data_IF_902273558966
#
_entry.id   IF_902273558966
#
_cell.length_a   1.000
_cell.length_b   1.000
_cell.length_c   1.000
_cell.angle_alpha   90.00
_cell.angle_beta   90.00
_cell.angle_gamma   90.00
#
_symmetry.space_group_name_H-M   'P 1'
#
loop_
_entity.id
_entity.type
_entity.pdbx_description
1 polymer ?
#
# COMPACT_ATOMS: atom_id res chain seq x y z
N UNK A 1 24.52 25.97 -18.57
CA UNK A 1 24.92 24.55 -18.79
C UNK A 1 25.58 24.14 -20.34
N UNK A 2 26.20 23.63 -20.60
CA UNK A 2 26.22 23.67 -21.99
C UNK A 2 24.95 22.22 -22.43
N UNK A 3 24.80 22.24 -23.63
CA UNK A 3 23.63 21.07 -23.82
C UNK A 3 24.44 19.50 -23.55
N UNK A 4 25.75 19.05 -24.05
CA UNK A 4 26.91 18.50 -23.67
C UNK A 4 26.56 18.03 -22.25
N UNK A 5 26.75 19.22 -21.23
CA UNK A 5 26.44 18.30 -19.82
C UNK A 5 25.44 17.84 -19.54
N UNK A 6 24.31 18.93 -20.05
CA UNK A 6 22.79 18.34 -19.51
C UNK A 6 22.40 17.04 -20.21
N UNK A 7 22.98 16.23 -21.47
CA UNK A 7 22.61 15.25 -22.11
C UNK A 7 23.71 14.41 -21.22
N UNK A 8 24.34 14.65 -21.08
CA UNK A 8 25.57 13.45 -19.79
C UNK A 8 24.46 13.36 -18.45
N UNK A 9 24.13 14.53 -17.81
CA UNK A 9 23.59 14.32 -16.36
C UNK A 9 22.40 13.69 -16.72
N UNK A 10 21.35 14.20 -17.73
CA UNK A 10 20.12 13.33 -18.12
C UNK A 10 20.31 11.38 -18.49
N UNK A 11 21.45 11.16 -19.50
CA UNK A 11 21.69 9.84 -19.82
C UNK A 11 22.31 8.99 -18.63
N UNK A 12 22.61 9.86 -17.52
CA UNK A 12 23.17 9.13 -16.44
C UNK A 12 22.05 8.62 -14.92
N UNK A 13 21.37 10.04 -15.29
CA UNK A 13 19.94 9.92 -14.00
C UNK A 13 18.90 8.51 -14.72
N UNK A 14 18.89 8.66 -15.82
CA UNK A 14 17.70 7.95 -16.21
C UNK A 14 18.00 6.09 -16.12
N UNK A 15 19.13 5.94 -15.59
CA UNK A 15 19.38 4.15 -15.61
C UNK A 15 19.27 4.13 -14.19
N UNK A 16 19.49 4.87 -13.21
CA UNK A 16 19.61 4.62 -11.89
C UNK A 16 18.50 5.14 -11.64
N UNK A 17 17.05 5.75 -11.98
CA UNK A 17 16.03 6.17 -11.38
C UNK A 17 15.23 4.95 -12.16
N UNK A 18 15.70 4.32 -13.09
CA UNK A 18 14.70 3.19 -13.85
C UNK A 18 14.95 1.57 -12.97
N UNK A 19 16.29 1.71 -12.57
CA UNK A 19 16.70 0.65 -12.03
C UNK A 19 16.37 0.89 -10.28
N UNK A 20 16.32 2.01 -9.78
CA UNK A 20 16.08 2.02 -8.23
C UNK A 20 14.52 1.69 -8.12
N UNK A 21 13.85 2.47 -8.93
CA UNK A 21 12.33 2.21 -9.50
C UNK A 21 11.83 1.00 -9.46
N UNK A 22 12.71 0.32 -10.39
CA UNK A 22 12.30 -1.84 -10.47
C UNK A 22 12.70 -2.35 -9.41
N UNK A 23 14.07 -1.84 -8.48
CA UNK A 23 14.00 -2.83 -7.59
C UNK A 23 13.41 -2.58 -6.52
N UNK A 24 12.90 -1.40 -6.17
CA UNK A 24 11.73 -1.06 -5.03
C UNK A 24 10.67 -1.76 -5.39
N UNK A 25 10.15 -1.70 -6.64
CA UNK A 25 9.05 -2.86 -7.43
C UNK A 25 8.97 -3.92 -6.73
N UNK A 26 10.12 -4.88 -7.23
CA UNK A 26 10.75 -6.20 -7.11
C UNK A 26 10.72 -6.53 -5.75
N UNK A 27 11.23 -5.66 -4.93
CA UNK A 27 11.13 -5.92 -2.92
C UNK A 27 9.64 -5.94 -2.78
N UNK A 28 8.88 -4.77 -3.10
CA UNK A 28 7.71 -4.56 -2.44
C UNK A 28 6.79 -6.23 -2.90
N UNK A 29 6.80 -6.24 -4.34
CA UNK A 29 6.35 -7.63 -4.80
C UNK A 29 6.58 -9.10 -3.80
N UNK A 30 8.07 -9.10 -3.80
CA UNK A 30 8.50 -10.24 -2.97
C UNK A 30 7.68 -10.68 -1.55
N UNK A 31 8.07 -8.76 -0.88
CA UNK A 31 7.36 -9.05 0.91
C UNK A 31 5.75 -9.55 0.68
N UNK A 32 4.88 -8.91 -0.13
CA UNK A 32 3.91 -9.18 -0.38
C UNK A 32 3.40 -10.67 -0.55
N UNK A 33 4.32 -11.30 -1.44
CA UNK A 33 4.32 -12.81 -1.90
C UNK A 33 4.60 -13.87 -0.97
N UNK A 34 5.56 -13.36 0.11
CA UNK A 34 6.70 -14.02 1.52
C UNK A 34 5.28 -14.47 2.31
N UNK A 35 4.18 -13.18 2.29
CA UNK A 35 2.91 -13.47 2.84
C UNK A 35 1.76 -14.55 2.80
N UNK A 36 2.42 -15.10 2.07
CA UNK A 36 1.07 -15.97 1.17
C UNK A 36 -0.40 -15.76 1.45
N UNK A 37 -0.80 -14.31 1.19
CA UNK A 37 -2.03 -14.03 1.09
C UNK A 37 -2.64 -14.09 -0.45
N UNK A 38 -3.70 -14.92 -0.08
CA UNK A 38 -4.37 -14.98 -1.59
C UNK A 38 -5.93 -13.35 -1.30
N UNK A 39 -6.57 -13.17 -1.98
CA UNK A 39 -8.10 -12.42 -2.06
C UNK A 39 -8.76 -13.01 -1.92
N UNK A 40 -9.59 -13.24 -0.82
CA UNK A 40 -10.65 -13.98 -0.78
C UNK A 40 -11.86 -14.56 -1.79
N UNK A 41 -12.51 -15.23 -1.66
CA UNK A 41 -13.52 -15.73 -2.56
C UNK A 41 -14.23 -14.88 -2.66
N UNK A 42 -15.07 -14.14 -1.61
CA UNK A 42 -16.19 -13.48 -1.81
C UNK A 42 -15.72 -11.86 -1.96
N UNK A 43 -14.66 -11.58 -2.59
CA UNK A 43 -13.94 -10.50 -3.49
C UNK A 43 -15.14 -10.19 -4.52
N UNK A 44 -15.45 -9.01 -4.84
CA UNK A 44 -16.33 -8.02 -5.83
C UNK A 44 -15.10 -8.54 -7.15
N UNK A 45 -13.58 -8.74 -6.92
CA UNK A 45 -12.90 -8.93 -8.05
C UNK A 45 -11.53 -9.52 -7.53
N UNK A 46 -11.08 -10.47 -8.61
CA UNK A 46 -9.29 -11.49 -8.42
C UNK A 46 -9.57 -12.08 -7.33
N UNK A 47 -11.10 -12.87 -6.85
CA UNK A 47 -11.03 -13.59 -5.53
C UNK A 47 -10.13 -14.91 -6.16
N UNK A 48 -9.68 -15.74 -5.33
CA UNK A 48 -8.78 -16.47 -4.89
C UNK A 48 -7.24 -16.27 -6.04
N UNK A 49 -6.79 -14.60 -6.34
CA UNK A 49 -5.81 -14.27 -6.83
C UNK A 49 -4.49 -14.02 -5.68
N UNK A 50 -3.06 -14.40 -5.81
CA UNK A 50 -2.76 -13.91 -4.90
C UNK A 50 -2.54 -12.68 -4.66
N UNK A 51 -1.80 -12.31 -3.50
CA UNK A 51 -1.45 -10.54 -3.35
C UNK A 51 0.08 -10.35 -3.71
N UNK A 52 -0.21 -10.33 -4.68
CA UNK A 52 1.58 -9.99 -5.43
C UNK A 52 1.61 -8.78 -6.63
N UNK A 53 0.93 -7.27 -5.61
CA UNK A 53 0.59 -6.36 -6.87
C UNK A 53 -0.38 -5.27 -6.27
N UNK A 54 0.08 -4.19 -7.16
CA UNK A 54 -0.75 -3.15 -6.43
C UNK A 54 -2.27 -2.96 -6.20
N UNK A 55 -3.25 -4.01 -7.38
CA UNK A 55 -4.10 -4.13 -7.84
C UNK A 55 -4.63 -5.10 -6.81
N UNK A 56 -4.33 -6.15 -6.70
CA UNK A 56 -4.18 -7.25 -5.67
C UNK A 56 -4.35 -6.93 -4.36
N UNK A 57 -3.25 -6.07 -3.45
CA UNK A 57 -2.96 -5.71 -2.39
C UNK A 57 -4.07 -4.77 -2.20
N UNK A 58 -4.80 -4.07 -2.93
CA UNK A 58 -5.63 -2.83 -3.29
C UNK A 58 -7.01 -3.73 -2.85
N UNK A 59 -7.78 -4.85 -3.29
CA UNK A 59 -8.57 -5.62 -3.86
C UNK A 59 -8.52 -6.10 -2.14
N UNK A 60 -7.29 -7.18 -1.60
CA UNK A 60 -7.16 -6.94 -0.35
C UNK A 60 -7.80 -6.22 0.64
N UNK A 61 -6.96 -5.12 0.89
CA UNK A 61 -7.72 -4.16 1.66
C UNK A 61 -8.93 -3.73 1.65
N UNK A 62 -9.65 -3.80 0.36
CA UNK A 62 -11.09 -3.15 1.15
C UNK A 62 -11.75 -4.68 0.95
N UNK A 63 -11.72 -5.73 0.83
CA UNK A 63 -12.04 -7.03 1.69
C UNK A 63 -12.33 -7.32 3.00
N UNK A 64 -10.75 -7.00 3.29
CA UNK A 64 -10.53 -6.92 4.88
C UNK A 64 -11.50 -5.63 5.78
N UNK A 65 -11.46 -4.63 4.86
CA UNK A 65 -12.56 -3.69 5.74
C UNK A 65 -13.85 -3.51 5.38
N UNK A 66 -14.59 -4.51 4.35
CA UNK A 66 -16.07 -4.83 4.11
C UNK A 66 -15.95 -6.44 5.59
N UNK A 67 -15.34 -7.08 5.72
CA UNK A 67 -15.34 -8.02 6.58
C UNK A 67 -15.22 -7.49 8.32
N UNK A 68 -14.07 -6.55 8.45
CA UNK A 68 -14.26 -5.93 9.65
C UNK A 68 -15.66 -5.25 9.96
N UNK A 69 -16.23 -4.50 8.76
CA UNK A 69 -17.50 -3.78 9.36
C UNK A 69 -18.44 -4.71 9.64
N UNK A 70 -18.27 -5.54 8.66
CA UNK A 70 -19.69 -6.82 9.09
C UNK A 70 -19.34 -7.34 10.18
N UNK A 71 -18.34 -8.08 10.45
CA UNK A 71 -18.28 -8.95 12.45
C UNK A 71 -17.92 -8.21 12.95
N UNK A 72 -18.01 -6.33 13.32
CA UNK A 72 -17.62 -5.76 13.86
C UNK A 72 -19.33 -4.97 13.85
N UNK A 73 -20.70 -5.67 13.40
CA UNK A 73 -21.65 -5.34 13.16
C UNK A 73 -22.25 -3.82 12.66
N UNK A 74 -21.38 -3.07 11.60
CA UNK A 74 -21.51 -2.25 11.31
C UNK A 74 -20.86 -0.73 12.22
N UNK A 75 -20.09 -1.16 13.26
CA UNK A 75 -19.55 -0.27 13.80
C UNK A 75 -17.85 0.01 13.39
N UNK A 76 -17.29 1.25 13.49
CA UNK A 76 -16.08 1.75 13.37
C UNK A 76 -15.04 0.92 14.43
N UNK A 77 -13.99 1.18 14.99
CA UNK A 77 -12.91 1.19 15.80
C UNK A 77 -13.07 1.88 16.75
N UNK A 78 -13.11 3.68 16.12
CA UNK A 78 -13.45 4.28 16.88
C UNK A 78 -14.86 4.31 17.85
N UNK A 79 -16.02 3.95 17.66
CA UNK A 79 -17.33 3.21 18.02
C UNK A 79 -16.74 2.79 19.14
N UNK A 80 -16.03 1.37 18.91
CA UNK A 80 -16.05 0.34 19.80
C UNK A 80 -15.30 1.18 20.72
N UNK A 81 -13.97 1.92 20.06
CA UNK A 81 -13.09 2.14 21.02
C UNK A 81 -13.49 3.25 22.11
N UNK A 82 -13.96 4.13 22.01
CA UNK A 82 -14.95 5.12 21.99
C UNK A 82 -15.98 4.43 23.72
N UNK A 83 -16.26 3.76 23.07
CA UNK A 83 -17.40 3.00 24.37
C UNK A 83 -16.46 1.96 25.16
N UNK A 84 -15.49 1.70 24.94
CA UNK A 84 -14.46 0.76 25.68
C UNK A 84 -13.99 1.27 26.80
N UNK A 85 -13.33 2.96 25.67
CA UNK A 85 -12.58 3.62 26.83
C UNK A 85 -13.67 4.25 27.97
N UNK A 86 -15.03 4.51 27.39
CA UNK A 86 -15.96 4.88 28.91
C UNK A 86 -16.36 3.98 29.98
N UNK A 87 -16.69 3.05 29.49
CA UNK A 87 -16.97 1.59 29.96
C UNK A 87 -15.79 1.69 31.17
N UNK A 88 -14.52 1.91 30.72
CA UNK A 88 -12.95 1.33 31.62
C UNK A 88 -13.25 2.64 32.63
N UNK A 89 -13.30 3.79 32.32
CA UNK A 89 -13.35 5.12 33.05
C UNK A 89 -14.62 4.75 33.98
N UNK A 90 -15.90 4.46 33.60
CA UNK A 90 -16.87 4.27 34.54
C UNK A 90 -16.79 2.89 35.97
N UNK A 91 -15.67 2.04 35.28
CA UNK A 91 -15.23 0.84 36.34
C UNK A 91 -16.49 -0.16 36.05
N UNK A 92 -17.28 -0.05 34.54
CA UNK A 92 -17.83 -1.41 34.26
C UNK A 92 -16.99 -2.08 33.76
N UNK A 93 -16.42 -3.04 34.01
CA UNK A 93 -15.66 -4.49 33.76
C UNK A 93 -16.63 -4.96 32.97
N UNK A 94 -17.66 -5.55 33.15
CA UNK A 94 -18.25 -6.51 32.10
C UNK A 94 -18.52 -6.12 30.71
N UNK A 95 -18.74 -4.55 30.57
CA UNK A 95 -18.88 -4.23 29.24
C UNK A 95 -17.92 -3.86 28.72
N UNK A 96 -16.43 -3.67 29.09
CA UNK A 96 -15.43 -3.34 28.79
C UNK A 96 -14.74 -4.92 28.30
N UNK A 97 -14.44 -5.77 28.69
CA UNK A 97 -14.62 -7.08 28.61
C UNK A 97 -15.13 -7.26 27.36
N UNK A 98 -16.42 -7.14 27.28
CA UNK A 98 -17.55 -7.64 26.10
C UNK A 98 -16.82 -6.82 24.56
N UNK A 99 -16.55 -5.56 25.00
CA UNK A 99 -15.63 -4.58 23.96
C UNK A 99 -14.57 -4.75 23.65
N UNK A 100 -13.95 -6.15 24.05
CA UNK A 100 -12.53 -5.78 23.47
C UNK A 100 -12.16 -6.62 22.58
N UNK A 101 -13.02 -7.54 22.82
CA UNK A 101 -13.01 -8.63 21.46
C UNK A 101 -12.71 -8.14 19.90
N UNK A 102 -13.83 -7.42 20.19
CA UNK A 102 -14.47 -6.19 18.86
C UNK A 102 -13.66 -5.07 18.09
N UNK A 103 -13.25 -4.65 19.61
CA UNK A 103 -11.82 -3.37 19.21
C UNK A 103 -11.03 -4.00 18.79
N UNK A 104 -10.51 -4.99 19.34
CA UNK A 104 -9.06 -5.62 18.96
C UNK A 104 -9.23 -6.33 17.48
N UNK A 105 -10.53 -7.10 17.06
CA UNK A 105 -10.32 -7.33 15.58
C UNK A 105 -10.60 -6.26 14.78
N UNK A 106 -11.26 -5.04 15.02
CA UNK A 106 -11.24 -3.92 13.86
C UNK A 106 -9.83 -3.05 14.07
N UNK A 107 -9.63 -3.52 15.29
CA UNK A 107 -7.96 -2.77 15.36
C UNK A 107 -6.93 -3.36 14.20
N UNK A 108 -7.00 -4.74 14.54
CA UNK A 108 -6.22 -5.62 13.88
C UNK A 108 -6.69 -5.57 12.33
N UNK A 109 -7.71 -5.85 11.56
CA UNK A 109 -8.27 -5.69 10.37
C UNK A 109 -7.83 -3.97 10.03
N UNK A 110 -7.47 -2.48 10.38
CA UNK A 110 -7.24 -1.38 10.41
C UNK A 110 -5.53 -1.53 9.93
N UNK A 111 -4.77 -2.32 11.42
CA UNK A 111 -3.43 -2.11 10.73
C UNK A 111 -3.40 -3.01 9.16
N UNK A 112 -4.35 -4.01 8.99
CA UNK A 112 -3.79 -4.99 8.19
C UNK A 112 -3.86 -4.29 6.75
N UNK A 113 -4.96 -3.47 6.87
CA UNK A 113 -5.65 -2.20 5.71
C UNK A 113 -4.54 -1.16 5.78
N UNK A 114 -4.25 -0.87 6.61
CA UNK A 114 -2.84 0.37 6.34
C UNK A 114 -2.18 -0.08 6.03
N UNK A 115 -1.03 -1.77 6.00
CA UNK A 115 0.24 -2.30 5.50
C UNK A 115 0.00 -2.27 4.20
N UNK A 116 -1.11 -3.02 3.60
CA UNK A 116 -1.65 -3.27 2.09
C UNK A 116 -1.62 -1.93 1.49
N UNK A 117 -2.20 -0.52 2.11
CA UNK A 117 -2.05 0.65 1.14
C UNK A 117 -0.88 1.04 1.06
N UNK A 118 -0.17 0.70 1.97
CA UNK A 118 1.22 1.38 2.30
C UNK A 118 2.06 0.46 1.08
N UNK A 119 1.59 -0.59 1.02
CA UNK A 119 2.17 -1.35 -0.21
C UNK A 119 1.94 -0.30 -1.59
N UNK A 120 0.34 -0.06 -1.79
CA UNK A 120 -0.21 -0.04 -3.34
C UNK A 120 0.46 1.72 -3.40
N UNK A 121 1.11 2.03 -2.24
CA UNK A 121 1.33 3.81 -2.29
C UNK A 121 3.22 3.65 -2.75
N UNK A 122 3.54 2.45 -1.98
CA UNK A 122 5.07 2.43 -2.60
C UNK A 122 4.91 1.89 -4.00
N UNK A 123 4.44 1.16 -4.38
CA UNK A 123 4.11 0.87 -5.86
C UNK A 123 4.06 1.92 -6.72
N UNK A 124 2.78 2.91 -6.38
CA UNK A 124 2.65 4.19 -6.62
C UNK A 124 3.97 5.17 -7.52
N UNK A 125 5.10 4.88 -6.14
CA UNK A 125 5.78 5.93 -5.46
C UNK A 125 7.39 5.21 -6.98
N UNK A 126 7.47 3.85 -6.75
CA UNK A 126 7.75 3.19 -8.05
C UNK A 126 8.14 3.12 -9.39
N UNK A 127 6.12 3.26 -9.49
CA UNK A 127 5.71 3.81 -11.21
C UNK A 127 6.39 4.98 -11.44
N UNK A 128 6.28 6.36 -10.30
CA UNK A 128 6.73 7.37 -10.58
C UNK A 128 7.89 7.46 -10.75
N UNK A 129 8.71 7.16 -10.10
CA UNK A 129 10.42 6.93 -10.34
C UNK A 129 10.94 6.30 -11.89
N UNK A 130 10.19 5.24 -12.02
CA UNK A 130 10.29 4.65 -13.15
C UNK A 130 9.84 5.37 -14.42
N UNK A 131 8.53 5.64 -14.39
CA UNK A 131 8.51 7.02 -15.40
C UNK A 131 9.30 7.98 -16.03
N UNK A 132 9.44 8.81 -13.94
CA UNK A 132 10.52 9.84 -14.80
C UNK A 132 12.23 9.69 -15.01
N UNK A 133 12.26 7.95 -15.07
CA UNK A 133 13.96 7.76 -15.20
C UNK A 133 13.93 7.30 -16.74
N UNK A 134 12.53 6.86 -17.15
CA UNK A 134 12.16 7.09 -19.03
C UNK A 134 12.19 8.34 -19.16
N UNK A 135 11.41 9.10 -19.38
CA UNK A 135 11.39 10.85 -19.59
C UNK A 135 12.83 11.61 -19.43
N UNK A 136 13.18 11.40 -18.39
CA UNK A 136 14.68 11.66 -18.57
C UNK A 136 15.45 10.80 -19.75
N UNK A 137 15.62 9.64 -19.79
CA UNK A 137 16.22 9.03 -20.67
C UNK A 137 15.81 9.32 -22.25
N UNK A 138 14.43 9.78 -22.62
CA UNK A 138 14.24 10.35 -23.47
C UNK A 138 14.62 11.84 -23.99
N UNK A 139 14.42 12.68 -22.62
CA UNK A 139 15.31 14.19 -22.81
C UNK A 139 16.54 13.94 -23.72
N UNK A 140 17.49 12.88 -22.63
CA UNK A 140 19.01 13.27 -23.23
C UNK A 140 19.09 12.37 -24.48
N UNK A 141 18.36 11.75 -25.18
CA UNK A 141 18.33 11.25 -26.72
C UNK A 141 17.40 12.24 -27.62
N UNK A 142 17.04 13.67 -27.13
CA UNK A 142 16.63 14.48 -27.75
C UNK A 142 17.42 15.58 -27.93
N UNK A 143 18.60 15.89 -27.27
CA UNK A 143 19.21 16.86 -26.84
C UNK A 143 20.29 16.54 -28.12
N UNK A 144 20.24 17.37 -28.86
CA UNK A 144 21.28 18.45 -30.00
C UNK A 144 22.71 18.70 -29.47
N UNK A 145 23.78 17.99 -29.26
CA UNK A 145 25.01 18.13 -28.46
C UNK A 145 26.27 19.09 -29.62
N UNK A 146 25.48 19.15 -31.19
CA UNK A 146 26.48 19.60 -32.79
C UNK A 146 25.99 21.26 -32.17
N UNK A 147 25.70 21.84 -31.23
CA UNK A 147 26.12 23.04 -30.90
C UNK A 147 26.83 23.42 -29.98
#
# INVERSE_FOLDING_TARGET
>A
MSNRALRTLLATASPILLGSGGAAWAVITKQLKDQDITVPEDADRLAGKPVAGPITAYMQAETVAKHAHHMGGGRTFADVSAEFMKASAEGDTERAEELSGPRDLLMQANFTRASLFTSVLAYGVSALVIGMGALTGLAAATIDTDN
#
